data_IF_108678280403
#
_entry.id   IF_108678280403
#
_cell.length_a   1.000
_cell.length_b   1.000
_cell.length_c   1.000
_cell.angle_alpha   90.00
_cell.angle_beta   90.00
_cell.angle_gamma   90.00
#
_symmetry.space_group_name_H-M   'P 1'
#
loop_
_entity.id
_entity.type
_entity.pdbx_description
1 polymer ?
#
# COMPACT_ATOMS: atom_id res chain seq x y z
N UNK A 1 -7.84 -24.64 14.63
CA UNK A 1 -8.29 -24.02 14.04
C UNK A 1 -7.48 -22.82 13.93
N UNK A 2 -6.97 -22.44 12.71
CA UNK A 2 -5.52 -21.47 12.99
C UNK A 2 -6.31 -20.03 12.79
N UNK A 3 -5.86 -19.29 14.01
CA UNK A 3 -6.32 -17.56 13.56
C UNK A 3 -5.23 -16.81 12.86
N UNK A 4 -4.87 -16.05 12.32
CA UNK A 4 -3.94 -15.33 12.24
C UNK A 4 -3.99 -13.82 11.72
N UNK A 5 -3.27 -13.10 12.97
CA UNK A 5 -3.54 -11.74 13.37
C UNK A 5 -2.62 -11.14 12.00
N UNK A 6 -2.47 -10.43 10.94
CA UNK A 6 -2.07 -9.45 10.14
C UNK A 6 -2.42 -7.86 10.17
N UNK A 7 -1.18 -7.59 10.15
CA UNK A 7 -1.29 -5.94 9.99
C UNK A 7 -0.04 -5.48 8.89
N UNK A 8 -0.68 -4.65 8.20
CA UNK A 8 -0.29 -3.42 7.13
C UNK A 8 0.09 -1.96 8.08
N UNK A 9 1.47 -1.82 8.34
CA UNK A 9 1.54 -0.53 9.18
C UNK A 9 3.01 0.43 8.02
N UNK A 10 1.58 0.99 7.79
CA UNK A 10 2.53 2.36 7.17
C UNK A 10 3.15 3.36 7.78
N UNK A 11 3.12 4.79 7.20
CA UNK A 11 4.20 5.81 8.18
C UNK A 11 2.48 6.85 8.44
N UNK A 12 1.69 6.64 8.11
CA UNK A 12 0.70 7.12 8.44
C UNK A 12 -0.33 6.72 9.33
N UNK A 13 -0.93 5.42 8.88
CA UNK A 13 -1.95 4.77 9.47
C UNK A 13 -1.52 3.06 9.25
N UNK A 14 -2.00 1.83 10.06
CA UNK A 14 -1.89 0.64 9.64
C UNK A 14 -3.32 0.31 9.28
N UNK A 15 -3.43 -1.07 9.31
CA UNK A 15 -4.82 -1.54 8.80
C UNK A 15 -4.46 -2.75 8.94
N UNK A 16 -5.45 -3.58 10.05
CA UNK A 16 -5.42 -5.30 10.50
C UNK A 16 -5.97 -5.63 9.89
N UNK A 17 -6.58 -7.16 9.61
CA UNK A 17 -7.56 -8.53 9.71
C UNK A 17 -7.51 -9.80 10.37
N UNK A 18 -8.25 -10.04 10.39
CA UNK A 18 -7.82 -11.33 11.53
C UNK A 18 -8.70 -12.53 10.22
N UNK A 19 -8.06 -13.52 10.56
CA UNK A 19 -8.16 -14.57 9.27
C UNK A 19 -8.16 -15.89 10.59
N UNK A 20 -9.37 -17.09 9.99
CA UNK A 20 -9.31 -18.39 10.21
C UNK A 20 -9.70 -19.22 8.96
N UNK A 21 -8.20 -20.10 8.82
CA UNK A 21 -8.27 -20.74 7.60
C UNK A 21 -8.39 -19.93 6.45
N UNK A 22 -7.68 -19.17 6.16
CA UNK A 22 -8.42 -18.09 5.29
C UNK A 22 -9.12 -17.26 5.04
N UNK A 23 -10.21 -17.38 5.64
CA UNK A 23 -10.98 -16.71 5.40
C UNK A 23 -11.00 -15.43 6.75
N UNK A 24 -11.35 -14.12 5.87
CA UNK A 24 -11.63 -12.68 6.80
C UNK A 24 -12.76 -12.88 7.57
N UNK A 25 -12.22 -12.73 9.16
CA UNK A 25 -13.69 -13.17 10.26
C UNK A 25 -13.86 -11.62 10.70
N UNK A 26 -12.91 -10.23 10.56
CA UNK A 26 -12.80 -8.96 11.10
C UNK A 26 -11.40 -8.01 10.53
N UNK A 27 -12.06 -6.73 10.06
CA UNK A 27 -10.67 -6.11 10.19
C UNK A 27 -10.94 -4.85 10.68
N UNK A 28 -9.81 -4.09 10.60
CA UNK A 28 -9.95 -2.15 10.87
C UNK A 28 -8.39 -1.71 10.68
N UNK A 29 -8.60 -0.28 11.39
CA UNK A 29 -7.56 0.13 11.65
C UNK A 29 -6.90 0.34 12.72
N UNK A 30 -5.61 0.42 12.70
CA UNK A 30 -4.64 0.88 14.14
C UNK A 30 -3.86 2.44 13.46
N UNK A 31 -3.99 2.87 14.75
CA UNK A 31 -2.81 4.23 14.84
C UNK A 31 -2.50 4.24 16.32
N UNK A 32 -0.78 4.29 16.91
CA UNK A 32 -0.33 4.28 18.07
C UNK A 32 -0.82 5.72 18.97
N UNK A 33 -1.20 6.63 18.08
CA UNK A 33 -2.21 7.96 18.75
C UNK A 33 -3.39 7.89 18.82
N UNK A 34 -4.14 6.52 18.70
CA UNK A 34 -5.63 6.41 18.83
C UNK A 34 -6.13 5.25 19.36
N UNK A 35 -6.33 5.90 20.95
CA UNK A 35 -6.56 4.69 21.93
C UNK A 35 -7.55 3.89 21.63
N UNK A 36 -8.60 4.16 20.94
CA UNK A 36 -10.06 3.54 20.60
C UNK A 36 -9.03 2.64 19.23
N UNK A 37 -8.64 3.02 18.48
CA UNK A 37 -8.27 1.69 17.29
C UNK A 37 -7.51 0.93 17.74
N UNK A 38 -6.74 1.38 18.89
CA UNK A 38 -5.74 0.30 19.54
C UNK A 38 -6.81 -0.55 20.35
N UNK A 39 -7.80 -0.18 21.07
CA UNK A 39 -8.60 -1.02 21.54
C UNK A 39 -9.64 -1.87 20.94
N UNK A 40 -9.69 -1.50 19.76
CA UNK A 40 -10.31 -2.29 18.67
C UNK A 40 -9.53 -3.29 18.23
N UNK A 41 -8.15 -3.23 17.65
CA UNK A 41 -6.87 -4.03 17.07
C UNK A 41 -6.86 -5.10 18.79
N UNK A 42 -6.82 -4.95 19.69
CA UNK A 42 -6.67 -5.78 20.78
C UNK A 42 -7.95 -6.43 21.71
N UNK A 43 -8.71 -5.87 21.09
CA UNK A 43 -10.42 -6.46 21.84
C UNK A 43 -11.15 -7.66 20.39
N UNK A 44 -10.31 -7.36 19.05
CA UNK A 44 -10.73 -8.16 18.11
C UNK A 44 -10.82 -9.49 18.18
N UNK A 45 -9.77 -10.50 19.07
CA UNK A 45 -10.32 -11.33 19.46
C UNK A 45 -9.23 -11.59 20.28
N UNK A 46 -9.76 -13.20 21.52
CA UNK A 46 -9.24 -13.27 22.57
C UNK A 46 -8.03 -14.25 22.38
N UNK A 47 -7.60 -14.69 21.30
CA UNK A 47 -6.08 -15.89 21.20
C UNK A 47 -6.07 -15.41 19.55
N UNK A 48 -5.18 -15.40 19.65
CA UNK A 48 -4.49 -16.07 17.84
C UNK A 48 -3.19 -16.76 17.84
N UNK A 49 -3.24 -17.75 17.11
CA UNK A 49 -1.75 -18.36 16.71
C UNK A 49 -0.60 -17.93 16.04
N UNK A 50 -1.12 -16.73 15.01
CA UNK A 50 -0.06 -16.19 14.10
C UNK A 50 -0.29 -14.80 13.97
N UNK A 51 0.89 -14.20 13.86
CA UNK A 51 0.72 -12.41 13.86
C UNK A 51 1.38 -12.40 12.77
N UNK A 52 1.20 -11.82 11.51
CA UNK A 52 2.12 -11.35 10.47
C UNK A 52 2.45 -10.33 10.12
N UNK A 53 3.08 -9.51 10.08
CA UNK A 53 3.54 -7.78 10.05
C UNK A 53 4.09 -7.24 8.90
N UNK A 54 3.04 -6.45 7.63
CA UNK A 54 4.34 -5.46 6.99
C UNK A 54 4.13 -4.27 7.47
N UNK A 55 5.12 -3.58 7.57
CA UNK A 55 5.75 -2.45 8.27
C UNK A 55 7.29 -1.80 7.45
N UNK A 56 7.07 -0.58 7.10
CA UNK A 56 7.73 0.56 6.76
C UNK A 56 8.18 1.82 7.81
N UNK A 57 7.58 1.59 8.99
CA UNK A 57 7.53 2.49 10.36
C UNK A 57 8.97 2.35 10.63
N UNK A 58 9.45 3.17 11.33
CA UNK A 58 10.91 3.07 12.21
C UNK A 58 11.04 2.09 13.29
N UNK A 59 12.25 1.50 13.66
CA UNK A 59 12.50 0.24 14.26
C UNK A 59 11.87 0.60 15.49
N UNK A 60 12.11 2.19 16.29
CA UNK A 60 11.32 1.82 18.12
C UNK A 60 9.84 1.76 17.57
N UNK A 61 9.16 2.42 16.74
CA UNK A 61 7.93 1.85 16.53
C UNK A 61 7.31 0.62 16.19
N UNK A 62 8.75 -0.28 15.34
CA UNK A 62 8.21 -1.63 15.68
C UNK A 62 8.75 -2.29 16.91
N UNK A 63 9.84 -1.49 17.63
CA UNK A 63 9.66 -2.45 18.82
C UNK A 63 8.64 -2.30 19.63
N UNK A 64 7.78 -1.79 19.58
CA UNK A 64 6.39 -0.88 20.51
C UNK A 64 5.33 -1.57 20.02
N UNK A 65 5.03 -1.64 19.39
CA UNK A 65 4.24 -2.31 18.39
C UNK A 65 4.31 -3.98 18.69
N UNK A 66 5.75 -4.80 18.42
CA UNK A 66 5.84 -5.92 19.10
C UNK A 66 5.85 -6.58 20.68
N UNK A 67 5.98 -5.56 20.98
CA UNK A 67 5.95 -5.31 22.58
C UNK A 67 4.40 -5.93 23.07
N UNK A 68 4.01 -4.51 22.53
CA UNK A 68 2.15 -4.45 22.58
C UNK A 68 1.21 -5.99 22.20
N UNK A 69 1.88 -6.38 21.50
CA UNK A 69 1.51 -7.29 20.37
C UNK A 69 1.65 -9.46 21.50
N UNK A 70 3.03 -9.03 21.65
CA UNK A 70 2.82 -9.91 22.43
C UNK A 70 2.68 -9.91 24.13
N UNK A 71 2.28 -9.01 24.49
CA UNK A 71 1.90 -9.33 25.92
C UNK A 71 0.28 -9.05 25.74
N UNK A 72 -0.48 -8.99 24.47
CA UNK A 72 -1.68 -9.20 24.44
C UNK A 72 -1.79 -10.43 24.30
N UNK A 73 -1.38 -11.46 23.25
CA UNK A 73 -1.27 -12.94 22.94
C UNK A 73 -0.25 -13.56 23.62
N UNK A 74 0.99 -13.60 23.87
CA UNK A 74 1.34 -14.30 23.89
C UNK A 74 2.61 -15.08 22.78
N UNK A 75 2.11 -14.13 21.76
CA UNK A 75 2.90 -14.68 20.24
C UNK A 75 3.73 -13.86 19.95
N UNK A 76 4.95 -14.15 19.46
CA UNK A 76 5.92 -13.35 18.87
C UNK A 76 5.90 -13.29 17.22
N UNK A 77 5.19 -11.50 16.75
CA UNK A 77 4.91 -10.83 15.81
C UNK A 77 6.10 -11.46 14.55
N UNK A 78 6.04 -12.10 13.59
CA UNK A 78 6.77 -12.27 12.19
C UNK A 78 6.68 -10.78 11.37
N UNK A 79 7.58 -10.26 10.99
CA UNK A 79 7.83 -9.09 10.45
C UNK A 79 8.15 -9.58 9.29
N UNK A 80 7.97 -9.24 7.74
CA UNK A 80 8.07 -9.22 6.52
C UNK A 80 9.05 -8.13 6.27
N UNK A 81 10.58 -9.00 6.07
CA UNK A 81 11.61 -8.03 5.27
C UNK A 81 11.44 -8.33 4.01
N UNK A 82 11.84 -7.01 3.18
CA UNK A 82 11.96 -6.87 1.71
C UNK A 82 13.32 -8.24 1.40
N UNK A 83 13.19 -9.47 0.53
CA UNK A 83 14.54 -10.45 -0.01
C UNK A 83 15.15 -9.59 -1.29
N UNK A 84 16.01 -10.68 -1.67
CA UNK A 84 16.86 -10.50 -2.99
C UNK A 84 15.08 -11.36 -3.91
N UNK A 85 14.43 -12.53 -3.53
CA UNK A 85 13.48 -12.94 -4.42
C UNK A 85 12.68 -13.67 -3.64
N UNK A 86 11.47 -13.68 -4.28
CA UNK A 86 10.17 -14.78 -2.99
C UNK A 86 9.71 -15.66 -4.50
N UNK A 87 9.77 -16.88 -4.41
CA UNK A 87 9.69 -17.79 -5.90
C UNK A 87 10.11 -17.32 -6.54
N UNK A 88 9.18 -16.98 -7.87
CA UNK A 88 9.99 -16.73 -9.11
C UNK A 88 10.18 -14.83 -9.20
N UNK A 89 9.61 -14.12 -8.36
CA UNK A 89 9.52 -12.62 -8.32
C UNK A 89 11.18 -12.25 -8.02
N UNK A 90 11.91 -11.64 -8.83
CA UNK A 90 13.03 -11.20 -8.40
C UNK A 90 13.46 -9.80 -8.11
N UNK A 91 13.74 -8.74 -6.94
CA UNK A 91 14.19 -7.35 -6.56
C UNK A 91 15.36 -7.12 -8.07
N UNK A 92 14.85 -6.02 -8.22
CA UNK A 92 15.59 -5.17 -9.00
C UNK A 92 17.23 -4.02 -8.15
N UNK A 93 16.68 -3.92 -6.84
CA UNK A 93 17.89 -3.15 -6.55
C UNK A 93 18.81 -3.98 -6.06
N UNK A 94 20.00 -2.91 -5.82
CA UNK A 94 20.92 -3.19 -6.00
C UNK A 94 21.13 -4.40 -4.25
N UNK A 95 20.30 -3.25 -3.35
CA UNK A 95 20.39 -3.65 -1.67
C UNK A 95 19.12 -3.54 -1.56
N UNK A 96 18.22 -5.20 -1.45
CA UNK A 96 17.18 -5.64 -1.92
C UNK A 96 16.02 -4.76 -0.54
N UNK A 97 17.41 -4.65 0.65
CA UNK A 97 16.76 -3.98 2.02
C UNK A 97 16.12 -2.80 2.32
N UNK A 98 16.34 -2.20 1.07
CA UNK A 98 16.62 -1.18 1.17
C UNK A 98 14.80 -0.63 0.17
N UNK A 99 14.23 -1.74 -0.40
CA UNK A 99 13.01 -1.53 -1.36
C UNK A 99 11.88 -1.36 0.30
N UNK A 100 10.78 -0.89 0.14
CA UNK A 100 9.87 -0.81 1.09
C UNK A 100 9.09 -2.63 0.75
N UNK A 101 8.77 -3.12 2.12
CA UNK A 101 8.66 -4.14 2.10
C UNK A 101 6.89 -4.18 1.92
N UNK A 102 6.20 -3.27 1.68
CA UNK A 102 4.79 -2.65 1.50
C UNK A 102 4.87 -3.07 -0.36
N UNK A 103 5.89 -1.91 -1.26
CA UNK A 103 6.23 -2.41 -2.49
C UNK A 103 6.13 -3.74 -3.09
N UNK A 104 6.67 -4.75 -1.92
CA UNK A 104 7.24 -5.90 -2.40
C UNK A 104 6.65 -6.51 -2.00
N UNK A 105 5.45 -6.84 -1.12
CA UNK A 105 4.14 -7.30 -0.62
C UNK A 105 3.04 -7.23 -2.22
N UNK A 106 2.93 -5.76 -2.43
CA UNK A 106 2.35 -5.56 -3.35
C UNK A 106 2.32 -6.47 -4.88
N UNK A 107 3.79 -6.32 -4.75
CA UNK A 107 4.12 -6.73 -6.12
C UNK A 107 3.91 -8.57 -6.14
N UNK A 108 4.34 -9.36 -4.94
CA UNK A 108 3.42 -10.26 -5.08
C UNK A 108 2.40 -10.88 -4.99
N UNK A 109 1.45 -10.09 -4.14
CA UNK A 109 -0.19 -10.48 -4.55
C UNK A 109 -0.44 -10.18 -6.03
N UNK A 110 0.18 -9.53 -6.54
CA UNK A 110 -0.10 -9.11 -8.26
C UNK A 110 0.55 -10.27 -9.12
N UNK A 111 1.76 -11.03 -8.67
CA UNK A 111 2.22 -11.76 -9.46
C UNK A 111 1.77 -12.98 -8.99
N UNK A 112 0.97 -13.41 -7.69
CA UNK A 112 0.48 -14.10 -7.64
C UNK A 112 -0.90 -14.70 -7.92
N UNK A 113 -1.56 -13.16 -8.96
CA UNK A 113 -2.73 -12.95 -9.49
C UNK A 113 -2.52 -13.39 -10.99
N UNK A 114 -1.51 -12.87 -11.50
CA UNK A 114 -1.33 -12.42 -13.05
C UNK A 114 0.00 -13.27 -13.04
N UNK A 115 0.53 -14.01 -14.27
CA UNK A 115 1.53 -14.79 -14.68
C UNK A 115 2.09 -13.89 -16.00
N UNK A 116 1.43 -12.54 -16.08
CA UNK A 116 1.92 -12.15 -17.38
C UNK A 116 2.57 -10.86 -16.65
N UNK A 117 3.12 -9.68 -17.53
CA UNK A 117 3.76 -8.44 -17.25
C UNK A 117 2.61 -7.62 -16.73
N UNK A 118 2.78 -7.05 -15.49
CA UNK A 118 1.76 -6.14 -14.63
C UNK A 118 2.57 -5.00 -13.88
N UNK A 119 1.97 -3.80 -14.10
CA UNK A 119 1.89 -2.68 -13.42
C UNK A 119 1.32 -2.65 -11.85
N UNK A 120 1.65 -2.36 -10.64
CA UNK A 120 1.04 -2.02 -9.73
C UNK A 120 1.26 -0.93 -9.66
N UNK A 121 0.16 -0.24 -8.83
CA UNK A 121 0.24 1.15 -8.78
C UNK A 121 -0.78 1.13 -7.15
N UNK A 122 0.09 1.59 -6.13
CA UNK A 122 -0.31 1.64 -4.67
C UNK A 122 -0.41 3.01 -4.41
N UNK A 123 -1.76 3.35 -4.67
CA UNK A 123 -2.08 5.00 -4.50
C UNK A 123 -2.63 5.02 -2.86
N UNK A 124 -1.80 4.89 -1.85
CA UNK A 124 -1.44 5.30 -0.62
C UNK A 124 -1.11 6.72 -0.37
N UNK A 125 -0.11 6.85 1.02
CA UNK A 125 0.47 7.77 1.68
C UNK A 125 1.35 8.82 0.83
N UNK A 126 2.27 7.58 0.13
CA UNK A 126 2.98 7.98 -1.60
C UNK A 126 1.65 7.13 -2.66
N UNK A 127 2.28 7.54 -3.81
CA UNK A 127 1.48 6.87 -5.31
C UNK A 127 3.19 6.04 -5.31
N UNK A 128 3.24 4.68 -5.58
CA UNK A 128 4.02 4.10 -6.39
C UNK A 128 3.24 2.99 -7.51
N UNK A 129 4.90 2.83 -8.40
CA UNK A 129 3.84 2.54 -9.78
C UNK A 129 5.32 1.61 -10.08
N UNK A 130 5.17 0.28 -9.67
CA UNK A 130 5.92 -0.64 -9.73
C UNK A 130 5.92 -1.83 -11.21
N UNK A 131 6.73 -1.83 -11.86
CA UNK A 131 6.75 -2.86 -13.20
C UNK A 131 7.61 -3.95 -12.93
N UNK A 132 6.94 -5.56 -13.15
CA UNK A 132 7.32 -6.35 -13.10
C UNK A 132 7.05 -7.52 -14.51
N UNK A 133 8.28 -7.66 -15.30
CA UNK A 133 8.14 -8.44 -16.35
C UNK A 133 7.26 -9.66 -16.29
N UNK A 134 6.93 -10.50 -17.33
CA UNK A 134 5.93 -11.97 -17.34
C UNK A 134 7.21 -13.01 -16.88
N UNK A 135 8.22 -12.73 -16.61
CA UNK A 135 9.70 -13.51 -15.97
C UNK A 135 9.82 -13.47 -14.27
N UNK A 136 8.75 -12.78 -13.97
CA UNK A 136 8.93 -12.27 -12.23
C UNK A 136 10.05 -11.31 -12.25
N UNK A 137 10.78 -10.94 -12.99
CA UNK A 137 11.83 -9.68 -12.72
C UNK A 137 10.91 -8.49 -12.94
N UNK A 138 11.59 -7.76 -11.67
CA UNK A 138 11.09 -6.45 -11.10
C UNK A 138 12.31 -5.28 -12.28
N UNK A 139 11.27 -4.99 -13.19
CA UNK A 139 12.15 -3.92 -14.07
C UNK A 139 12.32 -2.52 -13.36
N UNK A 140 11.59 -1.65 -11.96
CA UNK A 140 11.92 -1.07 -11.36
C UNK A 140 10.81 -0.25 -11.13
N UNK A 141 10.57 1.09 -10.62
CA UNK A 141 9.32 1.62 -9.93
C UNK A 141 9.53 3.06 -9.45
N UNK A 142 8.92 3.70 -9.48
CA UNK A 142 8.58 5.55 -9.15
C UNK A 142 7.89 5.34 -7.57
N UNK A 143 8.17 6.37 -6.94
CA UNK A 143 7.96 6.87 -5.81
C UNK A 143 7.46 8.03 -5.53
N UNK A 144 6.26 8.78 -5.72
CA UNK A 144 5.88 9.95 -5.79
C UNK A 144 5.09 10.49 -4.62
N UNK A 145 5.02 12.06 -4.26
CA UNK A 145 3.99 11.55 -2.88
C UNK A 145 2.60 11.39 -3.32
N UNK A 146 1.91 11.29 -2.18
CA UNK A 146 0.09 11.16 -2.31
C UNK A 146 -0.69 12.15 -2.55
N UNK A 147 -1.59 11.58 -3.00
CA UNK A 147 -2.46 13.15 -2.59
C UNK A 147 -3.00 14.16 -1.49
N UNK A 148 -3.22 13.42 -0.18
CA UNK A 148 -2.89 14.07 0.74
C UNK A 148 -1.60 14.60 1.36
N UNK A 149 -0.17 14.16 0.58
CA UNK A 149 0.63 14.72 1.05
C UNK A 149 0.97 15.92 -0.08
N UNK A 150 0.41 15.74 -1.15
CA UNK A 150 1.31 16.83 -1.78
C UNK A 150 0.33 18.14 -1.20
N UNK A 151 -1.53 17.53 -1.05
CA UNK A 151 -2.04 19.16 -0.52
C UNK A 151 -1.49 19.87 0.25
N UNK A 152 -1.22 18.74 1.58
CA UNK A 152 -0.83 19.50 3.35
C UNK A 152 0.86 19.86 2.32
N UNK A 153 1.75 19.85 1.74
CA UNK A 153 3.11 20.49 1.35
C UNK A 153 2.34 21.94 0.73
N UNK A 154 1.92 21.95 -0.26
CA UNK A 154 0.91 23.09 -0.83
C UNK A 154 0.37 24.02 0.70
N UNK A 155 -0.67 23.79 1.11
CA UNK A 155 -1.22 24.63 2.52
C UNK A 155 -0.03 24.70 3.49
N UNK A 156 0.92 24.23 3.72
CA UNK A 156 2.11 24.32 4.40
C UNK A 156 3.39 25.40 4.25
N UNK A 157 3.75 25.08 2.86
CA UNK A 157 4.72 26.03 2.31
C UNK A 157 4.50 26.88 1.73
N UNK A 158 3.15 27.31 1.78
CA UNK A 158 2.86 28.66 0.63
C UNK A 158 2.00 29.74 1.49
N UNK A 159 2.07 31.06 1.50
CA UNK A 159 1.28 31.82 2.03
C UNK A 159 -0.07 31.86 1.82
N UNK A 160 -0.65 31.91 0.67
CA UNK A 160 -1.48 32.08 -0.16
C UNK A 160 -2.73 31.12 -0.51
N UNK A 161 -1.84 29.64 -0.39
CA UNK A 161 -3.08 28.65 -0.82
C UNK A 161 -3.63 28.20 0.46
N UNK A 162 -4.90 28.67 0.66
CA UNK A 162 -5.47 28.32 2.04
C UNK A 162 -7.44 27.99 1.08
N UNK A 163 -7.57 26.74 1.63
CA UNK A 163 -8.97 26.99 1.51
C UNK A 163 -9.70 25.74 2.63
N UNK A 164 -10.99 25.59 2.64
CA UNK A 164 -11.76 24.66 3.51
C UNK A 164 -12.89 23.65 2.55
N UNK A 165 -12.99 24.32 2.14
CA UNK A 165 -13.87 24.02 0.75
C UNK A 165 -13.36 22.08 0.55
N UNK A 166 -14.75 20.84 0.94
CA UNK A 166 -14.26 20.21 0.40
C UNK A 166 -14.62 20.05 -1.05
N UNK A 167 -13.47 19.42 -2.09
CA UNK A 167 -14.01 19.29 -3.36
C UNK A 167 -13.52 18.01 -3.97
N UNK A 168 -14.21 17.24 -4.97
CA UNK A 168 -13.57 16.16 -5.46
C UNK A 168 -12.37 16.15 -6.19
N UNK A 169 -11.47 14.70 -6.13
CA UNK A 169 -10.74 14.68 -7.24
C UNK A 169 -10.94 15.15 -9.22
N UNK A 170 -10.53 15.95 -9.99
CA UNK A 170 -11.26 15.27 -11.09
C UNK A 170 -9.63 16.23 -12.03
N UNK A 171 -9.84 16.13 -13.18
CA UNK A 171 -8.99 16.44 -13.90
C UNK A 171 -9.08 17.57 -15.20
N UNK A 172 -10.70 17.74 -15.07
CA UNK A 172 -11.01 19.12 -15.67
C UNK A 172 -10.32 20.27 -14.69
N UNK A 173 -9.98 21.75 -15.83
CA UNK A 173 -9.62 22.57 -15.03
C UNK A 173 -10.44 23.21 -13.93
N UNK A 174 -9.54 23.78 -12.60
CA UNK A 174 -9.88 24.36 -11.21
C UNK A 174 -10.70 25.57 -11.32
N UNK A 175 -11.40 26.12 -11.29
CA UNK A 175 -11.96 27.52 -11.26
C UNK A 175 -12.06 28.10 -9.89
N UNK A 176 -11.61 27.73 -8.81
CA UNK A 176 -10.96 27.97 -7.48
C UNK A 176 -9.95 27.33 -6.62
N UNK A 177 -9.49 28.20 -5.90
CA UNK A 177 -8.26 27.89 -5.39
C UNK A 177 -8.46 26.08 -4.69
N UNK A 178 -9.46 25.69 -4.07
CA UNK A 178 -9.30 24.26 -3.57
C UNK A 178 -9.61 23.09 -4.97
N UNK A 179 -10.63 23.61 -6.03
CA UNK A 179 -9.94 22.52 -7.32
C UNK A 179 -8.67 23.29 -8.12
N UNK A 180 -8.54 24.19 -8.22
CA UNK A 180 -7.17 23.97 -8.68
C UNK A 180 -5.78 23.45 -8.08
N UNK A 181 -6.06 23.32 -6.97
CA UNK A 181 -5.24 22.17 -5.97
C UNK A 181 -5.39 20.66 -6.27
N UNK A 182 -6.65 20.20 -5.91
CA UNK A 182 -7.17 18.93 -5.58
C UNK A 182 -7.00 18.35 -7.56
N UNK A 183 -7.38 19.27 -8.46
CA UNK A 183 -7.43 18.84 -10.05
C UNK A 183 -5.82 18.55 -10.38
N UNK A 184 -5.43 19.58 -10.11
CA UNK A 184 -3.69 19.75 -9.69
C UNK A 184 -3.65 18.63 -9.24
N UNK A 185 -3.38 17.88 -8.37
CA UNK A 185 -3.11 16.61 -7.87
C UNK A 185 -3.52 15.45 -8.64
N UNK A 186 -4.70 15.56 -9.04
CA UNK A 186 -5.07 14.30 -9.89
C UNK A 186 -4.46 14.35 -10.97
N UNK A 187 -4.58 15.50 -11.72
CA UNK A 187 -3.76 15.55 -13.14
C UNK A 187 -1.89 14.80 -13.16
N UNK A 188 -1.59 15.48 -11.71
CA UNK A 188 -0.10 14.73 -11.85
C UNK A 188 0.08 13.02 -11.12
N UNK A 189 -1.20 12.49 -10.79
CA UNK A 189 -1.25 11.25 -10.38
C UNK A 189 -1.88 10.61 -11.40
N UNK A 190 -2.44 10.68 -12.64
CA UNK A 190 -2.80 10.15 -13.57
C UNK A 190 -1.75 10.60 -14.66
N UNK A 191 -1.29 11.75 -14.88
CA UNK A 191 -0.34 11.85 -15.71
C UNK A 191 1.13 10.82 -15.27
N UNK A 192 1.40 11.20 -14.34
CA UNK A 192 2.27 10.05 -13.75
C UNK A 192 2.64 8.38 -14.10
N UNK A 193 1.31 7.67 -13.94
CA UNK A 193 0.84 6.70 -14.66
C UNK A 193 0.88 6.84 -16.08
N UNK A 194 0.36 7.68 -16.88
CA UNK A 194 -0.20 7.32 -17.94
C UNK A 194 1.47 7.45 -18.75
N UNK A 195 2.27 8.41 -17.83
CA UNK A 195 3.47 8.42 -18.83
C UNK A 195 4.38 7.18 -18.98
N UNK A 196 4.25 6.03 -17.88
CA UNK A 196 4.77 4.87 -17.36
C UNK A 196 4.18 4.16 -18.32
N UNK A 197 2.50 4.11 -18.61
CA UNK A 197 2.16 2.80 -19.29
C UNK A 197 2.55 3.49 -20.84
N UNK A 198 2.39 4.93 -21.51
CA UNK A 198 2.69 4.95 -22.54
C UNK A 198 4.16 4.47 -22.88
N UNK A 199 5.09 4.77 -21.90
CA UNK A 199 7.04 3.87 -21.75
C UNK A 199 6.25 2.34 -22.33
N UNK A 200 5.42 2.08 -22.19
CA UNK A 200 5.01 0.42 -22.00
C UNK A 200 4.37 0.07 -23.38
N UNK A 201 4.08 0.64 -23.96
CA UNK A 201 2.95 0.94 -25.46
C UNK A 201 3.72 -0.42 -26.26
N UNK A 202 4.73 -1.02 -26.08
CA UNK A 202 5.28 -2.23 -26.82
C UNK A 202 4.98 -3.62 -26.43
N UNK A 203 4.57 -3.67 -25.03
CA UNK A 203 4.74 -4.61 -24.26
C UNK A 203 3.46 -4.20 -23.48
N UNK A 204 1.93 -3.98 -23.61
CA UNK A 204 1.39 -2.91 -22.75
C UNK A 204 0.69 -4.25 -21.17
N UNK A 205 1.18 -3.78 -19.76
CA UNK A 205 1.18 -4.67 -18.36
C UNK A 205 -0.27 -4.69 -18.14
N UNK A 206 -0.45 -5.73 -17.57
CA UNK A 206 -1.85 -5.85 -16.65
C UNK A 206 -1.83 -4.58 -15.46
N UNK A 207 -2.94 -4.22 -15.13
CA UNK A 207 -3.11 -2.93 -14.15
C UNK A 207 -3.42 -3.65 -13.16
N UNK A 208 -3.07 -3.27 -12.11
CA UNK A 208 -3.76 -3.60 -10.62
C UNK A 208 -3.47 -2.61 -9.97
N UNK A 209 -4.57 -1.93 -9.41
CA UNK A 209 -4.57 -0.50 -8.45
C UNK A 209 -4.87 -1.55 -7.05
N UNK A 210 -4.10 -0.24 -6.14
CA UNK A 210 -4.63 -0.63 -4.54
C UNK A 210 -4.18 0.75 -4.14
N UNK A 211 -4.29 0.72 -2.41
CA UNK A 211 -4.31 1.67 -1.70
C UNK A 211 -5.79 2.16 -1.49
N UNK A 212 -5.17 3.17 -0.48
CA UNK A 212 -6.89 4.61 0.14
C UNK A 212 -7.56 5.19 -1.13
N UNK A 213 -6.60 5.65 -2.22
CA UNK A 213 -7.01 6.59 -3.17
C UNK A 213 -6.88 5.27 -4.70
N UNK A 214 -6.45 4.18 -4.62
CA UNK A 214 -6.19 3.37 -5.44
C UNK A 214 -7.40 3.33 -6.64
N UNK A 215 -8.88 3.42 -5.91
CA UNK A 215 -9.98 3.32 -6.53
C UNK A 215 -10.27 4.78 -7.39
N UNK A 216 -10.12 5.59 -6.96
CA UNK A 216 -10.52 7.31 -7.58
C UNK A 216 -9.18 7.07 -8.69
N UNK A 217 -8.27 6.63 -8.46
CA UNK A 217 -7.25 7.16 -9.48
C UNK A 217 -7.00 6.08 -10.90
N UNK A 218 -8.04 4.80 -10.44
CA UNK A 218 -8.18 3.67 -11.41
C UNK A 218 -9.12 4.45 -12.30
N UNK A 219 -10.32 5.35 -11.95
CA UNK A 219 -11.35 5.59 -12.57
C UNK A 219 -11.00 7.32 -13.31
N UNK A 220 -9.96 7.88 -12.46
CA UNK A 220 -9.86 8.80 -13.41
C UNK A 220 -8.76 8.79 -14.55
N UNK A 221 -8.23 7.66 -14.31
CA UNK A 221 -7.11 7.10 -15.26
C UNK A 221 -7.84 6.66 -16.51
N UNK A 222 -9.05 5.89 -16.42
CA UNK A 222 -10.16 5.39 -17.62
C UNK A 222 -8.93 4.23 -18.62
N UNK A 223 -8.19 3.70 -17.97
CA UNK A 223 -7.42 2.88 -18.45
C UNK A 223 -7.62 1.56 -18.24
N UNK A 224 -8.47 0.98 -17.76
CA UNK A 224 -9.00 -0.20 -17.16
C UNK A 224 -7.95 -1.04 -16.27
N UNK A 225 -7.98 -2.07 -15.66
CA UNK A 225 -7.78 -2.58 -14.56
C UNK A 225 -8.59 -3.13 -13.68
N UNK A 226 -7.46 -3.73 -12.57
CA UNK A 226 -8.22 -3.89 -11.54
C UNK A 226 -7.60 -3.51 -9.91
N UNK A 227 -9.06 -3.30 -9.10
CA UNK A 227 -8.31 -2.37 -7.71
C UNK A 227 -8.63 -3.42 -6.60
N UNK A 228 -7.98 -3.82 -6.13
CA UNK A 228 -7.53 -4.73 -4.97
C UNK A 228 -7.22 -4.64 -3.50
N UNK A 229 -8.29 -3.78 -2.75
CA UNK A 229 -7.94 -3.12 -1.50
C UNK A 229 -6.92 -4.32 -0.70
N UNK A 230 -6.99 -4.64 -0.72
CA UNK A 230 -5.94 -6.07 -0.02
C UNK A 230 -4.99 -6.43 -0.90
N UNK A 231 -4.27 -5.95 -1.31
CA UNK A 231 -3.23 -6.39 -2.18
C UNK A 231 -1.76 -6.46 -1.77
N UNK A 232 -1.48 -6.10 -0.67
CA UNK A 232 -0.58 -5.73 0.77
C UNK A 232 -0.56 -7.26 1.72
N UNK A 233 -1.51 -7.51 1.92
CA UNK A 233 -2.25 -8.99 3.02
C UNK A 233 -2.36 -10.12 2.15
N UNK A 234 -2.64 -9.91 0.79
CA UNK A 234 -2.71 -11.38 -0.28
C UNK A 234 -0.97 -11.80 -0.05
N UNK A 235 -0.08 -10.72 -1.00
CA UNK A 235 1.27 -10.87 -0.55
C UNK A 235 2.19 -11.00 0.62
N UNK A 236 1.67 -10.69 1.73
CA UNK A 236 2.07 -11.49 3.20
C UNK A 236 2.01 -12.67 3.09
N UNK A 237 0.32 -13.30 2.78
CA UNK A 237 -0.02 -14.51 2.82
C UNK A 237 1.29 -15.47 1.73
N UNK A 238 1.30 -14.78 0.80
CA UNK A 238 2.14 -15.73 -0.14
C UNK A 238 3.14 -15.63 0.22
N UNK A 239 4.12 -14.98 0.77
CA UNK A 239 5.70 -14.51 1.68
C UNK A 239 5.32 -15.39 2.46
N UNK A 240 4.77 -15.42 3.55
CA UNK A 240 4.50 -16.40 4.62
C UNK A 240 4.34 -17.75 4.32
N UNK A 241 4.09 -18.21 3.35
CA UNK A 241 4.01 -19.51 2.99
C UNK A 241 5.16 -20.16 2.08
N UNK A 242 5.99 -18.90 1.54
CA UNK A 242 6.79 -19.45 0.88
C UNK A 242 7.89 -19.85 2.18
N UNK A 243 8.94 -21.21 1.40
CA UNK A 243 9.91 -21.84 2.26
C UNK A 243 11.31 -20.79 2.37
#
# INVERSE_FOLDING_TARGET
>A
MSLCLQLDVGNSSAKWRLLEQGDVLSRGRYSAADANTQRELLESTASVDQIWVSSVAGGDTEAELREMLEQQWGVTPWFARTPAATGDLRNSYADPARMGVDRWLAMLGARARCGKRVCVVDAGSALTIDLISATGQHEGGYIIPGPALMERALLLDTDRVRFTDEVSYDLAPGSSTAEAVRHGIAVAQVGSVSIVLDGCASEPPALIFCGGAGQVLQQLLDRGGEFIPELVFEGLEVMAAAP
#
